data_IF_138177355834
#
_entry.id   IF_138177355834
#
_cell.length_a   1.000
_cell.length_b   1.000
_cell.length_c   1.000
_cell.angle_alpha   90.00
_cell.angle_beta   90.00
_cell.angle_gamma   90.00
#
_symmetry.space_group_name_H-M   'P 1'
#
loop_
_entity.id
_entity.type
_entity.pdbx_description
1 polymer ?
#
# COMPACT_ATOMS: atom_id res chain seq x y z
N UNK A 1 29.05 17.87 -32.78
CA UNK A 1 30.65 17.97 -31.18
C UNK A 1 29.12 18.89 -30.97
N UNK A 2 28.76 18.38 -29.49
CA UNK A 2 27.88 19.39 -28.91
C UNK A 2 28.53 20.44 -28.34
N UNK A 3 27.38 21.52 -27.94
CA UNK A 3 28.47 22.73 -27.34
C UNK A 3 28.35 22.44 -25.91
N UNK A 4 29.97 22.94 -25.34
CA UNK A 4 29.48 22.82 -23.65
C UNK A 4 28.30 23.22 -22.76
N UNK A 5 27.51 24.39 -23.66
CA UNK A 5 26.16 24.79 -22.89
C UNK A 5 25.09 23.92 -23.01
N UNK A 6 25.31 22.66 -24.05
CA UNK A 6 24.43 21.86 -24.61
C UNK A 6 24.36 20.57 -23.30
N UNK A 7 25.75 20.41 -23.16
CA UNK A 7 25.84 19.07 -22.02
C UNK A 7 25.61 19.60 -20.85
N UNK A 8 25.37 20.93 -20.13
CA UNK A 8 25.05 20.97 -19.08
C UNK A 8 23.62 21.14 -18.87
N UNK A 9 23.03 21.64 -19.91
CA UNK A 9 21.37 21.87 -20.45
C UNK A 9 21.02 20.11 -20.19
N UNK A 10 21.94 19.14 -20.80
CA UNK A 10 20.92 17.65 -20.58
C UNK A 10 21.44 17.05 -18.74
N UNK A 11 22.29 17.70 -18.38
CA UNK A 11 23.06 17.53 -16.78
C UNK A 11 21.59 18.16 -16.09
N UNK A 12 21.55 18.96 -16.30
CA UNK A 12 20.83 19.34 -15.53
C UNK A 12 19.01 19.03 -15.65
N UNK A 13 18.56 19.05 -16.74
CA UNK A 13 17.38 18.22 -16.97
C UNK A 13 17.20 17.09 -16.59
N UNK A 14 18.81 16.02 -17.21
CA UNK A 14 18.69 14.61 -15.68
C UNK A 14 18.55 14.85 -14.25
N UNK A 15 19.28 15.80 -13.82
CA UNK A 15 19.03 15.74 -12.47
C UNK A 15 17.64 16.19 -11.91
N UNK A 16 17.12 17.38 -12.76
CA UNK A 16 15.50 17.50 -12.57
C UNK A 16 14.89 16.39 -12.59
N UNK A 17 14.73 15.56 -13.63
CA UNK A 17 14.28 14.46 -13.76
C UNK A 17 14.03 13.67 -12.56
N UNK A 18 15.35 13.10 -11.79
CA UNK A 18 15.76 12.07 -10.90
C UNK A 18 15.52 13.05 -9.90
N UNK A 19 15.07 14.35 -9.86
CA UNK A 19 14.49 14.74 -7.87
C UNK A 19 13.09 14.43 -8.23
N UNK A 20 11.92 14.87 -9.59
CA UNK A 20 10.55 14.59 -9.84
C UNK A 20 10.56 13.51 -9.55
N UNK A 21 11.43 12.27 -10.28
CA UNK A 21 11.09 10.67 -9.50
C UNK A 21 11.01 10.51 -8.50
N UNK A 22 12.31 11.19 -7.61
CA UNK A 22 12.51 10.88 -5.85
C UNK A 22 10.68 11.59 -5.30
N UNK A 23 10.60 12.23 -5.45
CA UNK A 23 9.48 13.23 -4.85
C UNK A 23 8.52 12.36 -5.36
N UNK A 24 7.92 12.02 -6.28
CA UNK A 24 6.70 10.92 -6.93
C UNK A 24 7.01 9.93 -6.27
N UNK A 25 8.06 9.20 -5.89
CA UNK A 25 8.13 7.90 -5.49
C UNK A 25 7.15 7.46 -4.17
N UNK A 26 6.93 8.30 -3.13
CA UNK A 26 6.06 8.05 -2.15
C UNK A 26 4.77 8.20 -2.37
N UNK A 27 4.63 8.87 -3.47
CA UNK A 27 2.95 8.65 -3.60
C UNK A 27 2.01 7.84 -4.29
N UNK A 28 3.37 6.91 -5.14
CA UNK A 28 3.71 5.64 -6.06
C UNK A 28 3.51 4.23 -5.20
N UNK A 29 4.19 4.52 -4.48
CA UNK A 29 4.56 3.47 -3.44
C UNK A 29 2.81 2.66 -2.96
N UNK A 30 2.01 3.18 -2.73
CA UNK A 30 0.60 2.87 -2.11
C UNK A 30 -0.28 2.09 -3.34
N UNK A 31 0.30 2.41 -4.31
CA UNK A 31 -0.28 1.78 -5.87
C UNK A 31 0.18 0.98 -5.96
N UNK A 32 1.37 -0.05 -6.23
CA UNK A 32 2.32 -0.91 -6.10
C UNK A 32 1.50 -1.90 -5.14
N UNK A 33 1.51 -1.87 -4.03
CA UNK A 33 1.05 -2.72 -3.12
C UNK A 33 -0.25 -3.01 -3.42
N UNK A 34 -1.19 -2.41 -4.26
CA UNK A 34 -2.78 -2.66 -4.10
C UNK A 34 -2.72 -3.65 -4.65
N UNK A 35 -1.67 -4.37 -5.35
CA UNK A 35 -1.74 -6.10 -5.83
C UNK A 35 -1.57 -6.94 -4.91
N UNK A 36 -0.76 -6.70 -4.21
CA UNK A 36 -0.07 -7.93 -2.76
C UNK A 36 -1.23 -8.47 -2.11
N UNK A 37 -0.77 -9.55 -2.35
CA UNK A 37 -1.83 -10.18 -1.53
C UNK A 37 -1.69 -10.00 0.02
N UNK A 38 -2.75 -10.35 0.87
CA UNK A 38 -3.08 -9.33 2.26
C UNK A 38 -2.85 -7.86 2.00
N UNK A 39 -2.40 -6.87 1.54
CA UNK A 39 -2.25 -5.73 1.67
C UNK A 39 -3.36 -4.87 1.99
N UNK A 40 -3.67 -4.25 2.98
CA UNK A 40 -4.79 -3.02 3.35
C UNK A 40 -5.03 -1.93 1.98
N UNK A 41 -3.89 -1.81 1.15
CA UNK A 41 -4.40 -1.08 0.06
C UNK A 41 -4.86 -1.98 -1.03
N UNK A 42 -4.97 -3.25 -1.35
CA UNK A 42 -5.62 -4.42 -2.50
C UNK A 42 -7.50 -4.32 -2.25
N UNK A 43 -7.86 -3.65 -3.05
CA UNK A 43 -9.26 -3.90 -2.89
C UNK A 43 -10.07 -5.33 -3.68
N UNK A 44 -8.87 -5.94 -4.31
CA UNK A 44 -9.45 -7.39 -4.70
C UNK A 44 -9.63 -7.75 -4.14
N UNK A 45 -10.25 -9.49 -4.26
CA UNK A 45 -10.28 -10.22 -3.76
C UNK A 45 -9.61 -10.77 -2.12
N UNK A 46 -8.19 -11.13 -2.84
CA UNK A 46 -6.97 -10.99 -1.83
C UNK A 46 -6.22 -10.00 -1.02
N UNK A 47 -6.71 -8.87 -0.89
CA UNK A 47 -6.35 -7.78 -0.45
C UNK A 47 -6.94 -8.04 1.28
N UNK A 48 -6.31 -6.92 1.94
CA UNK A 48 -7.78 -6.79 3.46
C UNK A 48 -7.75 -5.42 4.00
N UNK A 49 -8.34 -4.42 2.29
CA UNK A 49 -8.65 -3.28 2.36
C UNK A 49 -9.92 -3.13 3.33
N UNK A 50 -10.95 -4.09 3.45
CA UNK A 50 -12.70 -3.99 4.27
C UNK A 50 -12.29 -4.43 5.41
N UNK A 51 -11.23 -5.31 6.17
CA UNK A 51 -10.97 -5.00 7.44
C UNK A 51 -10.17 -4.19 7.86
N UNK A 52 -9.50 -3.16 7.16
CA UNK A 52 -8.77 -2.12 7.27
C UNK A 52 -9.94 -0.70 7.24
N UNK A 53 -11.16 -0.89 6.69
CA UNK A 53 -12.06 -0.02 6.83
C UNK A 53 -13.20 -0.02 7.86
N UNK A 54 -13.47 -1.44 8.47
CA UNK A 54 -14.39 -2.12 8.97
C UNK A 54 -13.12 -1.35 10.72
N UNK A 55 -11.90 -1.57 11.11
CA UNK A 55 -11.05 -1.27 11.87
C UNK A 55 -11.39 0.49 12.00
N UNK A 56 -10.95 1.09 11.14
CA UNK A 56 -11.27 2.77 10.75
C UNK A 56 -12.64 3.01 11.20
N UNK A 57 -13.81 2.47 11.08
CA UNK A 57 -15.17 2.85 11.38
C UNK A 57 -15.69 2.69 12.70
N UNK A 58 -14.78 1.57 13.49
CA UNK A 58 -14.70 1.26 14.76
C UNK A 58 -13.93 2.40 15.49
N UNK A 59 -13.07 2.82 15.06
CA UNK A 59 -12.20 3.59 16.01
C UNK A 59 -12.46 4.93 15.52
N UNK A 60 -12.86 5.50 14.42
CA UNK A 60 -13.58 6.65 14.11
C UNK A 60 -14.75 6.99 15.26
N UNK A 61 -15.84 5.78 15.39
CA UNK A 61 -16.90 5.85 15.95
C UNK A 61 -16.71 6.05 17.54
N UNK A 62 -15.23 6.27 18.00
CA UNK A 62 -14.93 5.99 19.71
C UNK A 62 -14.39 7.76 19.86
N UNK A 63 -13.73 7.75 18.73
CA UNK A 63 -13.05 9.25 18.76
C UNK A 63 -13.94 10.56 18.39
N UNK A 64 -15.30 10.16 18.21
CA UNK A 64 -16.22 10.54 18.09
C UNK A 64 -16.95 11.03 19.45
N UNK A 65 -16.83 10.14 20.50
CA UNK A 65 -16.76 10.53 21.88
C UNK A 65 -15.62 10.86 22.97
N UNK A 66 -14.91 10.70 22.25
CA UNK A 66 -13.70 10.60 23.02
C UNK A 66 -13.36 12.02 23.30
N UNK A 67 -12.88 12.46 21.94
CA UNK A 67 -12.11 13.47 21.25
C UNK A 67 -10.90 13.48 21.64
N UNK A 68 -9.88 12.42 21.07
CA UNK A 68 -8.69 11.86 21.32
C UNK A 68 -8.31 11.27 19.69
N UNK A 69 -7.51 12.11 19.19
CA UNK A 69 -6.51 11.63 17.84
C UNK A 69 -6.13 9.74 17.57
N UNK A 70 -6.34 9.03 17.31
CA UNK A 70 -5.67 8.13 16.79
C UNK A 70 -5.00 7.94 15.97
N UNK A 71 -4.17 7.14 15.79
CA UNK A 71 -3.16 6.49 14.66
C UNK A 71 -3.48 5.30 14.55
N UNK A 72 -3.68 4.82 13.20
CA UNK A 72 -3.60 3.75 12.42
C UNK A 72 -2.69 3.91 11.26
N UNK A 73 -1.84 3.21 11.37
CA UNK A 73 -0.39 3.80 10.50
C UNK A 73 -0.07 2.31 9.63
N UNK A 74 0.89 2.56 8.56
CA UNK A 74 0.98 1.52 8.33
C UNK A 74 2.28 1.55 7.71
N UNK A 75 3.05 0.34 7.79
CA UNK A 75 4.81 0.37 7.64
C UNK A 75 5.19 -0.20 6.22
N UNK A 76 5.84 0.19 5.45
CA UNK A 76 6.66 -0.52 4.15
C UNK A 76 8.21 -0.37 4.41
N UNK A 77 8.78 0.41 5.58
CA UNK A 77 9.88 -0.46 5.99
C UNK A 77 10.68 -1.50 6.92
N UNK A 78 11.22 -1.06 7.17
CA UNK A 78 11.70 -1.94 8.34
C UNK A 78 11.49 -1.44 9.71
N UNK A 79 10.44 -2.91 10.23
CA UNK A 79 10.02 -2.94 11.47
C UNK A 79 10.45 -2.29 13.22
N UNK A 80 12.03 -2.05 12.90
CA UNK A 80 13.27 -1.62 13.99
C UNK A 80 13.16 -0.34 13.97
N UNK A 81 12.55 0.76 12.62
CA UNK A 81 12.62 2.19 12.69
C UNK A 81 11.56 2.66 12.82
N UNK A 82 9.94 1.63 13.62
CA UNK A 82 9.22 2.46 13.93
C UNK A 82 9.41 3.74 15.22
N UNK A 83 8.96 4.20 14.99
CA UNK A 83 9.12 5.57 17.09
C UNK A 83 7.96 5.12 17.49
N UNK A 84 8.17 3.81 18.31
CA UNK A 84 7.18 3.48 19.25
C UNK A 84 7.87 4.27 20.29
N UNK A 85 6.94 4.80 21.36
CA UNK A 85 7.70 5.43 22.79
C UNK A 85 6.46 5.09 23.86
N UNK A 86 5.75 4.44 23.71
CA UNK A 86 4.52 3.43 24.54
C UNK A 86 4.64 1.97 23.85
N UNK A 87 5.02 1.12 24.19
CA UNK A 87 4.74 0.05 23.62
C UNK A 87 3.65 -0.68 24.65
N UNK A 88 2.88 -0.32 25.82
CA UNK A 88 1.79 -0.76 26.36
C UNK A 88 0.43 -0.47 25.45
N UNK A 89 0.92 1.22 25.02
CA UNK A 89 -0.44 1.19 24.10
C UNK A 89 -0.13 1.17 22.30
N UNK A 90 0.85 0.33 22.44
CA UNK A 90 0.58 -0.04 20.13
C UNK A 90 0.48 -1.81 20.65
N UNK A 91 0.04 -1.82 19.40
CA UNK A 91 -0.37 -3.22 18.69
C UNK A 91 0.56 -3.19 17.01
N UNK A 92 0.97 -3.91 16.86
CA UNK A 92 1.12 -4.26 15.84
C UNK A 92 0.89 -5.18 15.23
N UNK A 93 0.76 -5.40 13.96
CA UNK A 93 -0.47 -6.12 13.07
C UNK A 93 0.35 -7.10 11.90
N UNK A 94 0.97 -8.29 11.48
CA UNK A 94 1.29 -8.73 10.52
C UNK A 94 0.67 -9.47 10.03
N UNK A 95 -0.21 -9.88 8.74
CA UNK A 95 -0.93 -10.13 8.00
C UNK A 95 -0.21 -10.94 7.17
N UNK A 96 -0.08 -12.30 7.18
CA UNK A 96 0.57 -13.24 6.04
C UNK A 96 1.66 -13.27 5.34
N UNK A 97 2.47 -12.69 6.41
CA UNK A 97 4.00 -12.60 6.38
C UNK A 97 4.55 -13.62 5.05
N UNK A 98 5.29 -13.21 4.14
CA UNK A 98 6.04 -14.01 3.19
C UNK A 98 7.36 -13.93 3.28
N UNK A 99 7.80 -12.61 3.51
CA UNK A 99 9.55 -12.72 3.50
C UNK A 99 9.91 -12.34 4.89
N UNK A 100 10.99 -13.07 5.53
CA UNK A 100 11.93 -13.63 6.37
C UNK A 100 12.42 -12.17 7.29
N UNK A 101 11.40 -11.74 8.43
CA UNK A 101 12.39 -10.86 9.53
C UNK A 101 13.35 -10.39 9.66
N UNK A 102 14.33 -9.46 9.45
CA UNK A 102 15.77 -9.61 9.97
C UNK A 102 16.09 -9.74 11.58
N UNK A 103 17.31 -9.99 11.91
CA UNK A 103 17.80 -10.46 13.12
C UNK A 103 17.72 -8.83 13.96
N UNK A 104 17.92 -7.41 13.72
CA UNK A 104 17.28 -6.24 14.15
C UNK A 104 15.83 -6.40 14.39
N UNK A 105 15.02 -6.98 13.37
CA UNK A 105 13.51 -6.58 13.28
C UNK A 105 13.34 -7.92 14.79
N UNK A 106 13.46 -8.89 14.90
CA UNK A 106 13.18 -9.92 15.46
C UNK A 106 13.68 -9.46 17.03
N UNK A 107 14.87 -8.83 17.17
CA UNK A 107 14.87 -8.38 18.60
C UNK A 107 14.30 -7.44 19.01
N UNK A 108 13.60 -6.78 18.40
CA UNK A 108 12.65 -5.19 18.78
C UNK A 108 11.36 -6.11 18.59
N UNK A 109 11.54 -6.68 18.29
CA UNK A 109 9.77 -7.20 17.94
C UNK A 109 9.69 -7.99 19.46
N UNK A 110 10.94 -8.26 19.88
CA UNK A 110 10.97 -9.33 21.40
C UNK A 110 11.00 -7.93 22.52
N UNK A 111 11.97 -7.27 22.62
CA UNK A 111 11.48 -6.11 22.88
C UNK A 111 10.48 -5.29 23.25
N UNK A 112 9.93 -4.59 22.45
CA UNK A 112 8.64 -4.14 21.94
C UNK A 112 7.49 -4.64 22.88
N UNK A 113 7.63 -6.42 22.39
CA UNK A 113 6.52 -7.13 23.26
C UNK A 113 6.52 -7.40 24.68
N UNK A 114 8.23 -7.42 25.11
CA UNK A 114 8.75 -7.80 26.63
C UNK A 114 8.38 -6.66 27.22
N UNK A 115 8.10 -5.39 26.80
CA UNK A 115 7.99 -4.08 27.25
C UNK A 115 6.27 -4.14 27.63
N UNK A 116 5.98 -4.69 27.13
CA UNK A 116 4.36 -4.88 27.29
C UNK A 116 3.40 -4.75 26.05
N UNK A 117 3.94 -4.28 24.72
CA UNK A 117 3.45 -4.07 23.35
C UNK A 117 2.81 -5.27 22.77
N UNK A 118 1.92 -5.21 22.21
CA UNK A 118 1.09 -6.10 21.34
C UNK A 118 1.36 -6.63 20.23
N UNK A 119 1.20 -7.74 20.15
CA UNK A 119 1.35 -8.17 18.42
C UNK A 119 0.41 -9.34 17.97
N UNK A 120 -0.09 -8.74 17.37
CA UNK A 120 -1.10 -9.52 16.55
C UNK A 120 -0.23 -10.23 15.10
N UNK A 121 -0.05 -11.83 14.48
CA UNK A 121 0.57 -12.31 13.39
C UNK A 121 -0.46 -13.47 13.32
N UNK A 122 -1.24 -13.37 11.87
CA UNK A 122 -1.37 -14.28 11.36
C UNK A 122 -0.84 -14.59 10.09
N UNK A 123 -0.54 -15.94 10.32
CA UNK A 123 0.70 -16.99 9.40
C UNK A 123 -0.61 -18.19 9.39
N UNK A 124 0.01 -18.62 7.84
CA UNK A 124 -0.45 -19.82 7.29
C UNK A 124 1.03 -21.08 7.02
N UNK A 125 1.10 -20.46 5.59
CA UNK A 125 2.47 -21.01 4.96
C UNK A 125 3.83 -20.09 4.82
N UNK A 126 3.89 -18.69 5.51
CA UNK A 126 4.40 -17.99 5.37
C UNK A 126 6.11 -17.89 6.25
N UNK A 127 6.48 -17.16 6.87
CA UNK A 127 7.89 -16.98 7.38
C UNK A 127 7.42 -16.22 8.90
N UNK A 128 6.17 -16.42 9.15
CA UNK A 128 5.72 -16.65 11.02
C UNK A 128 6.22 -17.05 11.84
N UNK A 129 6.84 -18.25 11.63
CA UNK A 129 7.60 -19.13 12.55
C UNK A 129 9.17 -18.33 12.57
N UNK A 130 9.71 -18.21 11.25
CA UNK A 130 10.90 -17.63 11.99
C UNK A 130 10.59 -16.09 12.63
N UNK A 131 10.09 -15.59 12.83
CA UNK A 131 9.70 -14.32 14.13
C UNK A 131 9.18 -14.72 15.01
N UNK A 132 8.74 -15.88 15.75
CA UNK A 132 8.62 -16.58 16.60
C UNK A 132 9.18 -17.26 16.84
N UNK A 133 10.25 -17.80 16.50
CA UNK A 133 11.58 -18.47 16.88
C UNK A 133 12.57 -17.11 16.93
N UNK A 134 12.44 -16.03 16.57
CA UNK A 134 14.06 -14.93 17.37
C UNK A 134 12.95 -14.27 17.84
N UNK A 135 11.92 -14.25 18.37
CA UNK A 135 11.70 -13.63 19.02
C UNK A 135 11.42 -14.82 21.04
N UNK A 136 11.78 -15.97 20.25
CA UNK A 136 12.34 -17.10 21.46
C UNK A 136 10.65 -17.85 22.18
N UNK A 137 9.57 -17.66 21.54
CA UNK A 137 8.56 -17.84 21.65
C UNK A 137 8.43 -19.85 21.36
N UNK A 138 7.54 -20.52 22.14
CA UNK A 138 7.28 -21.94 22.11
C UNK A 138 6.17 -22.10 21.12
N UNK A 139 5.86 -21.47 20.72
CA UNK A 139 4.24 -21.60 19.67
C UNK A 139 4.45 -21.88 18.30
N UNK A 140 4.20 -22.44 17.70
CA UNK A 140 4.29 -22.87 16.21
C UNK A 140 3.57 -22.98 15.25
N UNK A 141 3.16 -22.40 14.10
CA UNK A 141 2.14 -22.88 13.05
C UNK A 141 2.72 -23.79 12.47
N UNK A 142 1.80 -25.11 11.83
CA UNK A 142 2.14 -26.29 11.22
C UNK A 142 2.49 -25.94 10.24
N UNK A 143 2.34 -24.97 9.50
CA UNK A 143 2.30 -25.08 7.95
C UNK A 143 2.06 -26.39 6.93
N UNK A 144 1.15 -27.09 7.66
CA UNK A 144 0.37 -27.87 7.20
C UNK A 144 -1.23 -27.62 6.69
N UNK A 145 -2.27 -27.90 5.55
CA UNK A 145 -3.20 -27.96 5.58
C UNK A 145 -3.77 -28.58 6.31
N UNK A 146 -4.62 -27.16 7.04
CA UNK A 146 -5.90 -28.29 7.72
C UNK A 146 -7.24 -28.13 7.52
N UNK A 147 -7.80 -29.14 6.78
CA UNK A 147 -9.04 -29.77 6.56
C UNK A 147 -10.14 -30.45 7.16
N UNK A 148 -11.48 -30.34 7.16
CA UNK A 148 -12.31 -30.90 7.80
C UNK A 148 -13.37 -31.80 7.30
N UNK A 149 -13.40 -32.96 7.67
CA UNK A 149 -14.53 -33.66 7.19
C UNK A 149 -15.82 -33.85 7.37
N UNK A 150 -16.60 -33.35 7.94
CA UNK A 150 -18.05 -32.25 8.42
C UNK A 150 -18.36 -31.17 7.86
N UNK A 151 -17.79 -30.55 8.92
CA UNK A 151 -18.09 -28.63 8.97
C UNK A 151 -17.20 -27.98 8.05
N UNK A 152 -17.64 -27.94 6.97
CA UNK A 152 -16.92 -27.16 5.89
C UNK A 152 -17.77 -26.73 4.59
N UNK A 153 -17.88 -25.47 3.78
CA UNK A 153 -18.37 -25.27 2.66
C UNK A 153 -17.94 -25.88 1.59
N UNK A 154 -16.53 -26.26 1.35
CA UNK A 154 -16.18 -27.23 0.69
C UNK A 154 -15.14 -27.36 1.13
N UNK A 155 -13.97 -28.54 0.69
CA UNK A 155 -12.39 -29.28 1.09
C UNK A 155 -11.80 -28.24 2.08
N UNK A 156 -11.19 -26.98 0.94
CA UNK A 156 -10.71 -26.54 1.45
C UNK A 156 -10.97 -25.13 2.09
N UNK A 157 -12.60 -25.20 2.57
CA UNK A 157 -13.20 -24.03 2.97
C UNK A 157 -13.69 -24.48 4.43
N UNK A 158 -12.93 -25.23 5.74
CA UNK A 158 -13.61 -25.58 7.15
C UNK A 158 -14.27 -24.20 7.85
N UNK A 159 -15.22 -25.06 8.45
CA UNK A 159 -15.87 -24.25 9.06
C UNK A 159 -15.72 -24.63 11.22
N UNK A 160 -15.13 -23.32 11.43
CA UNK A 160 -14.76 -23.44 13.18
C UNK A 160 -15.66 -22.83 14.17
N UNK A 161 -15.70 -23.21 14.89
CA UNK A 161 -16.82 -22.77 16.26
C UNK A 161 -16.09 -22.33 17.81
N UNK A 162 -16.74 -21.19 17.82
CA UNK A 162 -16.26 -20.85 19.33
C UNK A 162 -17.21 -21.29 20.28
N UNK A 163 -16.85 -21.73 21.28
CA UNK A 163 -18.15 -21.86 22.57
C UNK A 163 -18.22 -23.77 22.41
N UNK A 164 -19.25 -23.85 23.61
CA UNK A 164 -19.01 -25.08 23.99
C UNK A 164 -20.53 -25.72 22.72
N UNK A 165 -21.24 -24.99 22.50
CA UNK A 165 -22.40 -25.00 22.23
C UNK A 165 -23.04 -24.73 20.40
N UNK A 166 -21.54 -24.40 20.06
CA UNK A 166 -22.00 -23.80 18.54
C UNK A 166 -22.78 -22.78 18.31
N UNK A 167 -23.08 -21.75 19.43
CA UNK A 167 -23.81 -20.62 19.37
C UNK A 167 -23.37 -19.43 19.12
N UNK A 168 -21.80 -19.31 19.50
CA UNK A 168 -21.25 -17.89 19.83
C UNK A 168 -20.75 -17.32 18.35
N UNK A 169 -19.85 -18.00 17.99
CA UNK A 169 -19.52 -17.41 16.37
C UNK A 169 -19.16 -18.77 15.23
N UNK A 170 -19.57 -18.66 14.39
CA UNK A 170 -19.03 -19.21 13.43
C UNK A 170 -17.77 -18.93 11.97
N UNK A 171 -16.97 -18.94 12.01
CA UNK A 171 -15.86 -18.81 11.35
C UNK A 171 -15.43 -19.78 10.07
N UNK A 172 -15.81 -18.64 8.72
CA UNK A 172 -15.46 -19.64 7.65
C UNK A 172 -13.77 -19.29 7.35
N UNK A 173 -13.06 -20.30 7.35
CA UNK A 173 -11.12 -20.18 6.92
C UNK A 173 -11.22 -20.82 5.62
N UNK A 174 -10.12 -20.19 5.04
CA UNK A 174 -9.63 -20.59 4.06
C UNK A 174 -8.19 -20.43 3.87
N UNK A 175 -7.97 -22.09 3.19
CA UNK A 175 -7.11 -22.52 3.00
C UNK A 175 -6.02 -22.53 4.57
N UNK A 176 -6.21 -23.30 5.38
CA UNK A 176 -5.97 -22.84 7.13
C UNK A 176 -4.87 -23.85 6.96
N UNK A 177 -3.96 -23.44 7.81
CA UNK A 177 -2.84 -24.28 8.52
C UNK A 177 -3.16 -24.12 10.23
N UNK A 178 -2.44 -25.03 10.91
CA UNK A 178 -2.56 -24.65 12.52
C UNK A 178 -1.97 -24.35 13.25
N UNK A 179 -2.04 -23.90 14.67
CA UNK A 179 -0.90 -23.69 15.50
C UNK A 179 -0.83 -25.00 16.54
N UNK A 180 0.75 -25.03 17.46
CA UNK A 180 1.07 -25.69 18.44
C UNK A 180 1.33 -24.74 19.71
N UNK A 181 0.38 -24.17 19.92
CA UNK A 181 -0.07 -23.03 21.34
C UNK A 181 -0.29 -23.82 22.71
N UNK A 182 0.17 -23.33 24.01
CA UNK A 182 -0.18 -23.43 25.25
C UNK A 182 -2.06 -23.07 25.82
N UNK A 183 -2.05 -21.85 25.21
CA UNK A 183 -3.39 -20.78 25.36
C UNK A 183 -3.83 -20.93 24.21
N UNK A 184 -4.75 -21.98 23.71
CA UNK A 184 -5.96 -22.02 22.61
C UNK A 184 -6.84 -20.61 23.03
N UNK A 185 -7.15 -20.23 21.87
CA UNK A 185 -8.59 -19.24 22.25
C UNK A 185 -9.55 -19.28 21.33
N UNK A 186 -9.43 -19.88 20.62
CA UNK A 186 -10.19 -21.01 19.03
C UNK A 186 -9.67 -22.21 18.89
N UNK A 187 -10.37 -23.11 18.23
CA UNK A 187 -9.85 -24.79 17.71
C UNK A 187 -10.92 -24.93 16.96
N UNK A 188 -10.16 -26.11 16.07
CA UNK A 188 -11.07 -26.58 15.10
C UNK A 188 -12.30 -27.96 15.75
N UNK A 189 -12.55 -28.57 15.13
CA UNK A 189 -14.03 -29.44 15.67
C UNK A 189 -12.14 -30.95 15.58
N UNK A 190 -13.62 -31.89 15.84
CA UNK A 190 -12.59 -33.21 16.62
C UNK A 190 -12.27 -34.24 14.90
N UNK A 191 -13.48 -33.40 14.01
CA UNK A 191 -13.41 -33.57 12.49
C UNK A 191 -12.59 -33.51 11.67
N UNK A 192 -11.55 -32.38 12.10
CA UNK A 192 -10.57 -31.35 11.56
C UNK A 192 -9.67 -32.60 10.92
N UNK A 193 -8.49 -32.33 10.28
CA UNK A 193 -7.29 -33.45 10.19
C UNK A 193 -6.08 -32.61 9.40
N UNK A 194 -4.71 -33.14 9.94
CA UNK A 194 -3.94 -31.99 8.50
C UNK A 194 -3.95 -32.98 7.44
N UNK A 195 -3.70 -32.70 6.02
CA UNK A 195 -3.42 -33.30 4.94
C UNK A 195 -1.98 -33.08 4.95
N UNK A 196 -1.08 -34.16 5.16
CA UNK A 196 -0.04 -33.97 4.98
C UNK A 196 1.40 -34.49 3.69
N UNK A 197 0.30 -35.14 2.49
CA UNK A 197 0.88 -35.53 1.44
C UNK A 197 0.05 -34.60 0.58
N UNK A 198 -0.62 -33.88 0.84
CA UNK A 198 -1.41 -32.85 -0.70
C UNK A 198 -2.34 -33.58 -1.52
N UNK A 199 -3.34 -34.62 -0.75
CA UNK A 199 -4.01 -35.04 -2.23
C UNK A 199 -5.56 -34.69 -1.51
N UNK A 200 -5.99 -33.67 -0.72
CA UNK A 200 -6.78 -33.09 -0.13
C UNK A 200 -8.04 -34.33 0.56
N UNK A 201 -7.52 -35.19 0.85
CA UNK A 201 -8.59 -36.32 1.27
C UNK A 201 -8.06 -37.03 2.98
N UNK A 202 -8.43 -37.26 3.62
CA UNK A 202 -8.41 -37.58 4.95
C UNK A 202 -7.74 -39.36 4.75
N UNK A 203 -6.59 -39.72 5.33
CA UNK A 203 -6.00 -40.66 4.86
C UNK A 203 -5.78 -41.29 6.69
N UNK A 204 -5.44 -42.80 7.28
CA UNK A 204 -5.09 -43.46 8.24
C UNK A 204 -4.05 -43.09 8.30
N UNK A 205 -3.77 -42.27 9.61
CA UNK A 205 -2.40 -41.97 10.38
C UNK A 205 -2.17 -40.60 10.40
N UNK A 206 -2.94 -39.49 9.63
CA UNK A 206 -2.86 -38.26 9.68
C UNK A 206 -3.64 -37.71 10.85
N UNK A 207 -2.74 -36.34 11.34
CA UNK A 207 -3.07 -35.90 12.79
C UNK A 207 -4.53 -35.66 12.56
N UNK A 208 -5.53 -35.73 13.60
CA UNK A 208 -6.93 -35.09 14.11
C UNK A 208 -7.02 -34.29 15.11
N UNK A 209 -8.11 -33.22 14.51
CA UNK A 209 -8.09 -32.43 16.06
C UNK A 209 -8.82 -32.83 17.10
N UNK A 210 -9.68 -31.63 17.94
CA UNK A 210 -8.87 -29.76 17.16
C UNK A 210 -7.74 -29.65 17.65
N UNK A 211 -7.26 -28.63 16.50
CA UNK A 211 -6.72 -27.87 16.41
C UNK A 211 -6.38 -26.64 16.74
N UNK A 212 -5.42 -26.50 17.15
CA UNK A 212 -5.41 -23.97 17.40
C UNK A 212 -5.49 -23.45 16.38
N UNK A 213 -6.61 -22.71 16.14
CA UNK A 213 -6.58 -21.67 15.12
C UNK A 213 -6.29 -20.45 15.62
N UNK A 214 -6.48 -20.02 16.73
CA UNK A 214 -5.86 -18.62 17.51
C UNK A 214 -5.75 -18.99 18.93
N UNK A 215 -4.39 -18.56 19.13
CA UNK A 215 -3.78 -18.72 20.37
C UNK A 215 -3.51 -17.00 20.87
N UNK A 216 -2.60 -17.03 22.41
CA UNK A 216 -2.05 -16.34 22.50
C UNK A 216 -0.90 -16.86 23.37
N UNK A 217 0.07 -16.10 22.93
CA UNK A 217 1.64 -16.66 23.93
C UNK A 217 1.82 -15.23 24.56
N UNK A 218 2.07 -15.26 26.03
CA UNK A 218 2.47 -14.25 26.91
C UNK A 218 4.38 -13.89 26.41
N UNK A 219 4.70 -12.62 26.90
CA UNK A 219 6.24 -12.75 26.24
C UNK A 219 6.38 -11.33 27.23
N UNK A 220 7.36 -11.40 28.77
CA UNK A 220 7.28 -10.39 29.37
C UNK A 220 6.36 -9.56 29.96
N UNK A 221 5.66 -8.53 29.87
CA UNK A 221 4.77 -7.74 30.36
C UNK A 221 3.12 -7.87 28.88
N UNK A 222 3.89 -8.16 28.20
CA UNK A 222 2.88 -8.33 27.07
C UNK A 222 2.60 -9.59 25.92
N UNK A 223 2.04 -9.80 24.92
CA UNK A 223 1.12 -10.11 24.08
C UNK A 223 1.40 -10.86 22.93
N UNK A 224 1.54 -12.12 22.36
CA UNK A 224 1.67 -12.29 20.87
C UNK A 224 0.10 -13.10 20.56
N UNK A 225 -0.86 -12.38 19.96
CA UNK A 225 -1.59 -13.37 18.94
C UNK A 225 -2.03 -13.70 17.70
N UNK A 226 -1.60 -15.28 17.71
CA UNK A 226 -1.35 -15.80 16.71
C UNK A 226 -2.62 -16.35 16.15
N UNK A 227 -2.94 -16.22 14.57
CA UNK A 227 -3.93 -16.82 14.19
C UNK A 227 -3.61 -17.14 12.76
N UNK A 228 -3.93 -18.77 12.56
CA UNK A 228 -3.21 -19.55 11.77
C UNK A 228 -3.83 -19.91 10.23
N UNK A 229 -5.09 -18.50 9.90
CA UNK A 229 -5.64 -18.41 8.56
C UNK A 229 -5.82 -16.90 8.46
N UNK A 230 -4.32 -16.25 7.36
CA UNK A 230 -4.50 -15.20 7.52
C UNK A 230 -5.56 -14.46 6.39
N UNK A 231 -6.30 -15.77 5.68
CA UNK A 231 -7.41 -15.32 4.76
C UNK A 231 -9.25 -14.64 5.84
N UNK A 232 -8.81 -15.02 6.75
CA UNK A 232 -9.89 -14.64 7.65
C UNK A 232 -10.09 -13.25 7.52
N UNK A 233 -9.06 -12.59 6.96
CA UNK A 233 -8.98 -11.05 7.09
C UNK A 233 -8.98 -10.52 5.44
N UNK A 234 -9.09 -11.72 4.76
CA UNK A 234 -9.29 -11.45 3.17
C UNK A 234 -10.68 -10.57 2.62
N UNK A 235 -11.05 -9.74 1.60
CA UNK A 235 -12.07 -9.03 1.63
C UNK A 235 -13.15 -10.26 1.27
N UNK A 236 -12.94 -11.11 0.03
CA UNK A 236 -13.62 -12.57 -0.22
C UNK A 236 -14.03 -12.78 1.11
N UNK A 237 -13.76 -13.37 1.95
CA UNK A 237 -13.90 -13.99 2.94
C UNK A 237 -14.17 -13.42 4.55
N UNK A 238 -13.96 -12.18 4.77
CA UNK A 238 -13.97 -11.18 5.72
C UNK A 238 -15.41 -11.08 6.44
N UNK A 239 -16.26 -10.80 5.63
CA UNK A 239 -17.67 -10.75 5.22
C UNK A 239 -17.78 -11.76 5.59
N UNK A 240 -17.76 -12.82 5.48
CA UNK A 240 -18.58 -14.61 5.44
C UNK A 240 -18.65 -14.80 6.76
N UNK A 241 -20.01 -15.44 7.00
CA UNK A 241 -20.33 -15.77 8.39
C UNK A 241 -20.12 -14.77 9.45
N UNK A 242 -20.21 -15.08 10.63
CA UNK A 242 -19.27 -14.18 12.09
C UNK A 242 -18.14 -13.98 11.52
N UNK A 243 -16.69 -13.77 10.78
CA UNK A 243 -15.74 -13.53 10.78
C UNK A 243 -15.46 -12.00 10.91
N UNK A 244 -16.53 -10.96 10.31
CA UNK A 244 -16.30 -9.80 10.51
C UNK A 244 -16.32 -9.49 12.01
N UNK A 245 -17.49 -9.88 12.52
CA UNK A 245 -17.98 -9.83 13.74
C UNK A 245 -16.94 -9.89 14.99
N UNK A 246 -16.55 -11.44 14.94
CA UNK A 246 -15.65 -11.99 15.60
C UNK A 246 -14.32 -10.80 15.42
N UNK A 247 -13.73 -10.67 14.13
CA UNK A 247 -12.59 -9.82 14.26
C UNK A 247 -12.48 -8.42 14.96
N UNK A 248 -13.50 -8.04 14.93
CA UNK A 248 -13.60 -7.00 15.23
C UNK A 248 -14.17 -6.48 16.76
N UNK A 249 -14.81 -7.92 17.38
CA UNK A 249 -14.70 -8.09 18.94
C UNK A 249 -12.97 -8.28 19.14
N UNK A 250 -12.45 -8.78 18.78
CA UNK A 250 -10.78 -9.47 18.92
C UNK A 250 -9.95 -8.17 19.13
N UNK A 251 -10.17 -7.71 17.44
CA UNK A 251 -9.29 -6.37 17.43
C UNK A 251 -9.96 -5.31 18.61
N UNK A 252 -11.30 -5.52 19.06
CA UNK A 252 -11.75 -4.47 20.48
C UNK A 252 -11.33 -4.96 21.62
N UNK A 253 -10.99 -6.11 21.57
CA UNK A 253 -10.46 -6.30 23.11
C UNK A 253 -9.03 -6.28 23.14
N UNK A 254 -8.43 -6.72 22.06
CA UNK A 254 -6.44 -6.14 22.11
C UNK A 254 -6.27 -5.07 22.27
N UNK A 255 -7.33 -4.15 21.29
CA UNK A 255 -6.78 -3.44 21.31
C UNK A 255 -7.47 -1.85 22.56
N UNK A 256 -8.13 -2.31 24.03
CA UNK A 256 -9.05 -1.71 24.81
C UNK A 256 -9.61 -0.87 24.14
N UNK A 257 -11.16 -1.81 23.22
CA UNK A 257 -12.20 -0.28 22.30
C UNK A 257 -11.45 0.11 21.75
N UNK A 258 -10.15 -0.19 21.19
CA UNK A 258 -9.68 0.68 19.72
C UNK A 258 -8.99 1.81 20.27
N UNK A 259 -8.14 1.73 21.58
CA UNK A 259 -7.40 2.94 22.30
C UNK A 259 -6.58 2.65 21.77
N UNK A 260 -5.47 1.54 21.55
CA UNK A 260 -3.98 1.73 21.20
C UNK A 260 -3.59 2.11 19.87
N UNK A 261 -2.10 2.93 19.47
CA UNK A 261 -2.11 2.86 18.25
C UNK A 261 -1.94 1.78 17.76
N UNK A 262 -2.10 2.02 16.08
CA UNK A 262 -1.94 0.54 15.19
C UNK A 262 -0.88 0.30 14.32
N UNK A 263 -0.07 -0.42 14.52
CA UNK A 263 1.26 -0.47 13.02
C UNK A 263 0.83 -1.40 12.42
N UNK A 264 0.75 -1.37 10.58
CA UNK A 264 0.30 -2.33 9.78
C UNK A 264 1.33 -2.47 9.49
N UNK A 265 2.32 -4.12 9.03
CA UNK A 265 3.31 -4.25 8.47
C UNK A 265 2.55 -4.91 7.11
N UNK A 266 3.08 -4.00 6.17
CA UNK A 266 3.54 -4.20 4.42
C UNK A 266 4.88 -4.40 3.95
N UNK A 267 5.55 -4.51 4.95
CA UNK A 267 7.06 -4.38 4.09
C UNK A 267 7.35 -6.02 3.97
N UNK A 268 6.50 -7.09 5.14
CA UNK A 268 7.00 -8.01 4.77
C UNK A 268 6.07 -8.88 4.02
N UNK A 269 4.98 -8.47 3.24
CA UNK A 269 3.91 -9.25 2.32
C UNK A 269 4.93 -9.74 0.81
N UNK A 270 5.19 -10.90 0.92
CA UNK A 270 5.58 -11.62 -0.33
C UNK A 270 5.79 -11.19 -1.62
N UNK A 271 4.65 -10.54 -2.09
CA UNK A 271 4.41 -10.22 -3.29
C UNK A 271 5.41 -8.46 -3.82
N UNK A 272 5.77 -7.97 -2.71
CA UNK A 272 6.56 -6.99 -3.04
C UNK A 272 7.92 -6.72 -2.55
N UNK A 273 8.74 -7.66 -3.38
CA UNK A 273 10.26 -7.92 -3.58
C UNK A 273 10.70 -6.77 -4.45
N UNK A 274 9.62 -5.77 -5.47
CA UNK A 274 10.10 -5.06 -6.37
C UNK A 274 9.63 -3.57 -5.73
N UNK A 275 9.17 -3.49 -4.95
CA UNK A 275 8.63 -2.13 -3.86
C UNK A 275 10.05 -1.98 -2.88
N UNK A 276 10.17 -2.89 -2.44
CA UNK A 276 11.37 -3.30 -0.78
C UNK A 276 12.87 -2.55 -1.30
N UNK A 277 13.19 -2.37 -3.29
CA UNK A 277 13.81 -1.91 -3.45
C UNK A 277 13.83 -0.14 -4.13
N UNK A 278 12.36 0.04 -3.95
CA UNK A 278 11.89 1.30 -3.83
C UNK A 278 11.44 2.07 -2.41
N UNK A 279 11.46 1.20 -1.50
CA UNK A 279 11.81 1.39 0.10
C UNK A 279 13.05 2.28 0.52
N UNK A 280 13.93 1.79 -0.06
CA UNK A 280 15.27 2.28 -0.08
C UNK A 280 15.34 3.75 -0.28
N UNK A 281 14.53 4.01 -1.09
CA UNK A 281 13.85 5.72 -1.83
C UNK A 281 13.28 6.37 -1.30
N UNK A 282 12.24 5.24 -0.66
CA UNK A 282 10.92 6.13 0.19
C UNK A 282 11.42 6.80 1.09
N UNK A 283 12.15 5.79 2.17
CA UNK A 283 12.72 6.13 4.18
C UNK A 283 13.63 7.55 3.69
N UNK A 284 14.49 7.58 2.45
CA UNK A 284 15.35 8.28 2.51
C UNK A 284 15.25 9.56 2.89
N UNK A 285 13.87 9.95 2.33
CA UNK A 285 12.94 11.20 2.18
C UNK A 285 12.66 11.84 4.03
N UNK A 286 12.05 10.65 4.22
CA UNK A 286 11.93 10.76 5.76
C UNK A 286 12.99 11.26 6.59
N UNK A 287 14.47 10.58 6.44
CA UNK A 287 15.26 11.20 7.01
C UNK A 287 15.35 12.99 7.04
N UNK A 288 15.63 13.51 8.30
CA UNK A 288 15.48 14.84 8.25
C UNK A 288 16.43 14.93 8.07
N UNK A 289 17.97 15.06 8.13
CA UNK A 289 19.16 15.26 7.94
C UNK A 289 19.31 15.01 6.00
N UNK A 290 18.39 14.52 5.45
CA UNK A 290 18.43 14.36 3.75
C UNK A 290 17.56 15.30 3.18
N UNK A 291 16.30 15.33 3.92
CA UNK A 291 15.72 16.38 3.37
C UNK A 291 16.01 17.61 3.92
N UNK A 292 17.20 18.01 4.72
CA UNK A 292 17.81 18.99 4.59
C UNK A 292 18.98 19.62 3.80
N UNK A 293 19.62 17.72 3.27
CA UNK A 293 20.85 17.98 2.80
C UNK A 293 19.88 18.19 0.81
N UNK A 294 19.00 17.62 0.81
CA UNK A 294 18.26 18.22 -0.51
C UNK A 294 17.81 19.50 -0.85
N UNK A 295 17.77 19.89 0.21
CA UNK A 295 16.76 21.64 0.49
C UNK A 295 18.11 22.28 -0.07
N UNK A 296 19.51 21.96 0.82
CA UNK A 296 20.24 22.75 0.41
C UNK A 296 21.43 22.98 -0.66
N UNK A 297 21.09 21.45 -1.50
CA UNK A 297 21.58 21.27 -2.76
C UNK A 297 20.39 21.94 -3.78
N UNK A 298 19.34 21.76 -3.72
CA UNK A 298 18.74 22.54 -4.90
C UNK A 298 19.11 23.79 -4.46
N UNK A 299 18.73 24.56 -3.41
CA UNK A 299 18.59 26.05 -3.31
C UNK A 299 20.42 26.24 -3.65
N UNK A 300 21.34 25.69 -3.98
CA UNK A 300 22.23 25.70 -4.06
C UNK A 300 22.80 25.94 -5.36
N UNK A 301 21.62 25.06 -6.25
CA UNK A 301 21.69 25.05 -7.54
C UNK A 301 21.19 26.09 -8.36
N UNK A 302 19.88 26.52 -7.32
CA UNK A 302 19.18 27.67 -7.73
C UNK A 302 20.50 29.03 -8.05
N UNK A 303 21.23 29.24 -6.67
CA UNK A 303 21.91 30.21 -6.12
C UNK A 303 23.10 30.29 -7.12
N UNK A 304 23.61 29.14 -7.51
CA UNK A 304 25.12 29.09 -8.51
C UNK A 304 24.55 29.24 -9.92
N UNK A 305 23.47 28.80 -10.89
CA UNK A 305 22.96 28.90 -11.72
C UNK A 305 21.68 29.77 -12.34
N UNK A 306 21.72 30.92 -11.39
CA UNK A 306 20.41 31.80 -11.72
C UNK A 306 20.10 32.01 -13.14
N UNK A 307 20.85 31.54 -13.81
CA UNK A 307 20.95 31.41 -15.27
C UNK A 307 19.83 30.04 -15.90
N UNK A 308 19.31 29.33 -15.11
CA UNK A 308 19.00 28.22 -15.19
C UNK A 308 17.67 28.46 -15.99
N UNK A 309 16.70 29.28 -15.37
CA UNK A 309 15.09 30.12 -15.33
C UNK A 309 15.76 31.06 -17.12
N UNK A 310 16.64 31.44 -17.35
CA UNK A 310 17.07 32.33 -18.71
C UNK A 310 17.24 31.55 -19.66
N UNK A 311 17.55 30.49 -19.67
CA UNK A 311 17.64 28.71 -20.19
C UNK A 311 16.76 28.19 -20.99
N UNK A 312 15.60 28.20 -19.88
CA UNK A 312 14.56 27.50 -20.18
C UNK A 312 13.40 28.54 -20.83
N UNK A 313 13.91 29.55 -20.09
CA UNK A 313 12.74 30.94 -21.05
C UNK A 313 13.26 30.62 -22.63
N UNK A 314 14.19 30.70 -22.85
CA UNK A 314 15.05 31.00 -24.65
C UNK A 314 15.13 29.50 -25.17
N UNK A 315 14.67 28.47 -24.22
CA UNK A 315 14.47 27.07 -24.70
C UNK A 315 12.88 27.11 -25.33
N UNK A 316 12.14 27.58 -24.30
CA UNK A 316 10.14 27.85 -24.48
C UNK A 316 10.13 28.64 -25.51
N UNK A 317 10.74 29.91 -26.10
CA UNK A 317 10.66 30.93 -26.63
C UNK A 317 11.04 30.16 -28.26
N UNK A 318 11.57 29.12 -28.49
CA UNK A 318 12.72 28.37 -29.53
C UNK A 318 11.27 27.64 -29.90
N UNK A 319 10.41 26.86 -28.77
CA UNK A 319 9.83 25.78 -29.25
C UNK A 319 8.57 26.60 -29.44
N UNK A 320 7.93 27.57 -29.06
CA UNK A 320 7.07 28.40 -29.03
C UNK A 320 7.23 29.13 -30.88
N UNK A 321 8.56 29.90 -31.03
CA UNK A 321 8.99 30.46 -32.30
C UNK A 321 8.97 29.08 -33.56
N UNK A 322 9.34 27.39 -32.67
CA UNK A 322 9.47 26.70 -33.85
C UNK A 322 8.02 26.22 -34.11
N UNK A 323 7.09 26.16 -33.64
CA UNK A 323 5.75 25.84 -33.55
C UNK A 323 4.76 26.92 -34.06
N UNK A 324 5.08 28.23 -33.80
CA UNK A 324 4.82 29.49 -35.11
C UNK A 324 5.00 29.60 -36.15
N UNK A 325 6.84 28.58 -36.65
CA UNK A 325 6.42 28.40 -38.30
C UNK A 325 5.99 27.75 -38.89
N UNK A 326 4.22 27.33 -38.32
CA UNK A 326 3.70 26.84 -39.67
C UNK A 326 3.07 27.66 -40.19
N UNK A 327 3.56 27.91 -41.13
CA UNK A 327 3.21 28.81 -42.51
C UNK A 327 2.77 30.35 -42.19
N UNK A 328 3.83 31.65 -41.84
CA UNK A 328 3.64 32.54 -43.36
C UNK A 328 3.14 32.89 -44.32
N UNK A 329 2.63 31.88 -44.69
CA UNK A 329 2.05 32.87 -46.32
C UNK A 329 2.32 34.22 -46.04
N UNK A 330 3.60 34.34 -46.76
CA UNK A 330 3.37 35.96 -47.32
C UNK A 330 2.35 36.29 -47.57
N UNK A 331 1.09 37.27 -47.43
CA UNK A 331 0.15 37.57 -47.76
C UNK A 331 0.70 38.76 -48.66
N UNK A 332 1.34 38.65 -49.66
CA UNK A 332 1.88 39.24 -51.31
C UNK A 332 0.82 40.54 -50.92
N UNK A 333 1.38 41.98 -50.65
CA UNK A 333 0.05 42.98 -50.32
C UNK A 333 -0.40 43.00 -51.76
N UNK A 334 -1.49 42.98 -52.13
CA UNK A 334 -2.49 42.91 -53.30
C UNK A 334 -2.70 44.12 -53.29
N UNK A 335 -2.78 44.63 -54.35
CA UNK A 335 -3.38 45.94 -54.88
C UNK A 335 -4.62 46.32 -55.02
N UNK A 336 -4.97 47.50 -54.12
CA UNK A 336 -6.18 47.42 -53.56
C UNK A 336 -7.00 47.22 -55.16
N UNK A 337 -6.78 47.95 -56.53
CA UNK A 337 -6.75 47.76 -57.81
C UNK A 337 -6.63 46.22 -58.16
N UNK A 338 -6.08 45.44 -57.92
CA UNK A 338 -6.38 44.10 -58.20
C UNK A 338 -7.31 43.34 -58.14
N UNK A 339 -7.66 43.42 -56.50
CA UNK A 339 -8.50 43.05 -55.30
C UNK A 339 -9.93 43.07 -55.96
N UNK A 340 -10.29 44.98 -56.35
CA UNK A 340 -11.39 44.77 -56.68
C UNK A 340 -11.58 44.31 -58.45
N UNK A 341 -10.82 44.32 -58.93
CA UNK A 341 -10.61 44.01 -60.27
C UNK A 341 -10.99 42.44 -60.35
N UNK A 342 -10.50 41.90 -59.82
CA UNK A 342 -10.64 40.22 -59.19
C UNK A 342 -11.88 39.85 -59.24
N UNK A 343 -12.51 40.68 -58.11
CA UNK A 343 -14.05 40.46 -57.28
C UNK A 343 -15.06 41.33 -58.27
N UNK A 344 -14.44 41.96 -58.85
CA UNK A 344 -15.80 42.48 -60.09
C UNK A 344 -15.65 41.13 -61.46
N UNK A 345 -14.46 40.49 -61.70
CA UNK A 345 -14.90 39.66 -62.23
C UNK A 345 -15.74 38.30 -62.46
N UNK A 346 -15.11 37.94 -61.01
CA UNK A 346 -16.39 36.85 -60.12
C UNK A 346 -17.53 37.57 -59.83
N UNK A 347 -17.71 38.42 -59.97
CA UNK A 347 -19.29 39.25 -59.57
C UNK A 347 -19.69 40.28 -60.44
N UNK A 348 -19.57 40.37 -61.57
CA UNK A 348 -20.35 41.26 -62.33
C UNK A 348 -21.23 42.06 -62.11
N UNK A 349 -21.92 41.80 -60.97
CA UNK A 349 -23.30 42.53 -60.85
C UNK A 349 -22.64 43.71 -59.63
N UNK A 350 -22.12 43.53 -59.04
CA UNK A 350 -20.99 44.44 -58.07
C UNK A 350 -20.97 45.75 -58.57
N UNK A 351 -21.35 46.84 -58.25
CA UNK A 351 -21.01 48.20 -58.65
C UNK A 351 -19.61 48.05 -57.94
N UNK A 352 -18.69 49.16 -58.92
CA UNK A 352 -17.40 49.08 -58.65
C UNK A 352 -17.29 50.54 -57.50
N UNK A 353 -17.91 51.55 -57.13
CA UNK A 353 -18.39 52.40 -56.58
C UNK A 353 -18.47 51.65 -55.39
N UNK A 354 -19.19 50.56 -55.08
CA UNK A 354 -19.50 49.95 -53.41
C UNK A 354 -18.44 49.65 -52.83
N UNK A 355 -17.88 48.86 -53.91
CA UNK A 355 -16.25 48.29 -53.70
C UNK A 355 -15.24 48.99 -52.96
N UNK A 356 -15.34 49.89 -53.79
CA UNK A 356 -14.06 51.17 -53.09
C UNK A 356 -14.46 51.86 -52.30
N UNK A 357 -16.09 52.31 -51.56
CA UNK A 357 -16.30 52.47 -50.34
C UNK A 357 -16.18 51.56 -49.32
N UNK A 358 -16.70 50.83 -49.91
CA UNK A 358 -16.49 48.91 -48.28
C UNK A 358 -14.65 49.17 -48.19
N UNK A 359 -13.89 49.34 -49.27
CA UNK A 359 -12.23 49.15 -49.20
C UNK A 359 -11.93 50.44 -48.12
N UNK A 360 -12.75 51.62 -48.39
CA UNK A 360 -12.01 52.95 -47.91
C UNK A 360 -12.32 52.76 -46.31
N UNK A 361 -13.22 51.91 -45.80
CA UNK A 361 -13.79 52.13 -44.33
C UNK A 361 -12.43 50.97 -43.52
N UNK A 362 -11.85 50.36 -43.97
CA UNK A 362 -10.72 49.39 -43.29
C UNK A 362 -9.36 50.25 -43.71
N UNK A 363 -9.23 51.52 -43.16
CA UNK A 363 -7.71 51.51 -43.49
C UNK A 363 -7.02 51.86 -41.97
#
# INVERSE_FOLDING_TARGET
MMSVGMKKFYIYLLIFFVIIIFLLVPLIVPYLSRSADFSVFNDDWNGTSDFYRAYLENADTIDLEIGEERFLNTTFGDISDLPIDDPLNTLIVCIGPGKSYSEAERIFMKEFVSEGGTLFLSNDFGTGNDLLEGMGLESRFSNSLMMDIVFQTSGLFPIVYKGSDLSEYNLLLNYPSTLNAENSLFSSTEMAFLDLDEDYSYDVGEPKGPFDILAVEHLGEGSVYMLSDPSLLINNIFEKMDNKEYVMELMGDITNNFHKTVYIDEAHLGSLDDVERLNLVVTMPNNSIFRYLMIAFLSAIIVIEGRLLSHLNRAIIILINKFKFGKETTLKRTDKRELIASLKGRHPEWHASSLNSFFSKFR
#
